data_IF_632739236451
#
_entry.id   IF_632739236451
#
_cell.length_a   1.000
_cell.length_b   1.000
_cell.length_c   1.000
_cell.angle_alpha   90.00
_cell.angle_beta   90.00
_cell.angle_gamma   90.00
#
_symmetry.space_group_name_H-M   'P 1'
#
loop_
_entity.id
_entity.type
_entity.pdbx_description
1 polymer ?
2 polymer ?
3 non-polymer ?
4 non-polymer ?
5 water ?
#
loop_
_entity_poly.entity_id
_entity_poly.type
_entity_poly.pdbx_seq_one_letter_code
_entity_poly.pdbx_strand_id
2 'polyribonucleotide' 'GCAGGGGUCGCCAAGCCUGGCCAAAGGCGCUGGGCCUAGGACCCAGUCCCGUAGGGGUUCCAGGGUUCAAAUCCCUGCCCCUGCACCA' ?
#
# COMPACT_ATOMS: atom_id res chain seq x y z
N UNK A 2 -20.84 -35.32 8.01
CA UNK A 2 -22.26 -35.73 8.00
C UNK A 2 -22.63 -36.58 6.78
N UNK A 3 -23.49 -36.05 5.92
CA UNK A 3 -23.93 -36.73 4.72
C UNK A 3 -22.74 -36.83 3.78
N UNK A 4 -22.07 -37.98 3.79
CA UNK A 4 -20.91 -38.16 2.93
C UNK A 4 -21.23 -39.01 1.74
N UNK A 5 -20.32 -39.00 0.77
CA UNK A 5 -20.44 -39.77 -0.45
C UNK A 5 -19.19 -40.62 -0.51
N UNK A 6 -19.34 -41.90 -0.17
CA UNK A 6 -18.22 -42.83 -0.16
C UNK A 6 -17.84 -43.20 -1.58
N UNK A 7 -16.58 -42.99 -1.96
CA UNK A 7 -16.19 -43.33 -3.30
C UNK A 7 -14.81 -43.87 -3.22
N UNK A 8 -14.35 -44.42 -4.33
CA UNK A 8 -13.03 -45.01 -4.43
C UNK A 8 -12.10 -43.87 -4.75
N UNK A 9 -10.93 -43.86 -4.13
CA UNK A 9 -9.95 -42.81 -4.34
C UNK A 9 -9.51 -42.67 -5.79
N UNK A 10 -9.67 -43.74 -6.56
CA UNK A 10 -9.26 -43.74 -7.95
C UNK A 10 -9.93 -42.61 -8.72
N UNK A 11 -11.15 -42.28 -8.30
CA UNK A 11 -11.95 -41.24 -8.93
C UNK A 11 -12.15 -40.01 -8.01
N UNK A 12 -11.26 -39.85 -7.03
CA UNK A 12 -11.38 -38.74 -6.12
C UNK A 12 -11.39 -37.37 -6.79
N UNK A 13 -10.26 -37.00 -7.39
CA UNK A 13 -10.16 -35.70 -8.04
C UNK A 13 -11.23 -35.43 -9.09
N UNK A 14 -11.41 -36.39 -9.98
CA UNK A 14 -12.41 -36.26 -11.01
C UNK A 14 -13.79 -36.12 -10.39
N UNK A 15 -14.02 -36.78 -9.25
CA UNK A 15 -15.33 -36.66 -8.62
C UNK A 15 -15.52 -35.32 -7.92
N UNK A 16 -14.47 -34.87 -7.24
CA UNK A 16 -14.48 -33.62 -6.48
C UNK A 16 -14.76 -32.49 -7.42
N UNK A 17 -14.08 -32.53 -8.57
CA UNK A 17 -14.22 -31.53 -9.61
C UNK A 17 -15.69 -31.34 -9.94
N UNK A 18 -16.31 -32.42 -10.41
CA UNK A 18 -17.73 -32.45 -10.77
C UNK A 18 -18.61 -31.92 -9.63
N UNK A 19 -18.45 -32.51 -8.45
CA UNK A 19 -19.22 -32.11 -7.30
C UNK A 19 -19.09 -30.62 -7.01
N UNK A 20 -17.93 -30.07 -7.31
CA UNK A 20 -17.72 -28.67 -7.07
C UNK A 20 -18.46 -27.89 -8.14
N UNK A 21 -18.45 -28.37 -9.40
CA UNK A 21 -19.18 -27.64 -10.46
C UNK A 21 -20.70 -27.62 -10.24
N UNK A 22 -21.24 -28.69 -9.68
CA UNK A 22 -22.66 -28.76 -9.43
C UNK A 22 -22.91 -28.19 -8.06
N UNK A 23 -21.84 -27.67 -7.46
CA UNK A 23 -21.91 -27.13 -6.12
C UNK A 23 -22.71 -28.01 -5.16
N UNK A 24 -22.13 -29.17 -4.85
CA UNK A 24 -22.73 -30.13 -3.95
C UNK A 24 -21.76 -30.40 -2.80
N UNK A 25 -20.46 -30.40 -3.11
CA UNK A 25 -19.42 -30.64 -2.11
C UNK A 25 -19.63 -29.72 -0.93
N UNK A 26 -19.96 -30.28 0.22
CA UNK A 26 -20.14 -29.45 1.38
C UNK A 26 -18.75 -28.92 1.70
N UNK A 27 -18.66 -27.60 1.86
CA UNK A 27 -17.39 -26.95 2.13
C UNK A 27 -17.05 -26.80 3.61
N UNK A 28 -17.98 -27.24 4.47
CA UNK A 28 -17.77 -27.17 5.91
C UNK A 28 -16.89 -28.23 6.52
N UNK A 29 -16.71 -29.34 5.83
CA UNK A 29 -15.89 -30.41 6.37
C UNK A 29 -14.82 -30.82 5.40
N UNK A 30 -13.82 -31.54 5.90
CA UNK A 30 -12.74 -31.98 5.05
C UNK A 30 -12.97 -33.40 4.52
N UNK A 31 -12.36 -33.68 3.38
CA UNK A 31 -12.48 -34.99 2.79
C UNK A 31 -11.56 -35.92 3.57
N UNK A 32 -12.17 -36.88 4.25
CA UNK A 32 -11.47 -37.90 5.03
C UNK A 32 -11.14 -39.07 4.10
N UNK A 33 -10.54 -40.14 4.62
CA UNK A 33 -10.22 -41.28 3.78
C UNK A 33 -9.98 -42.54 4.56
N UNK A 34 -10.69 -43.60 4.18
CA UNK A 34 -10.59 -44.91 4.84
C UNK A 34 -10.31 -46.07 3.88
N UNK A 35 -9.03 -46.35 3.65
CA UNK A 35 -8.64 -47.45 2.76
C UNK A 35 -8.46 -47.04 1.33
N UNK A 36 -9.38 -47.45 0.46
CA UNK A 36 -9.35 -47.11 -0.95
C UNK A 36 -10.52 -46.18 -1.19
N UNK A 37 -11.15 -45.76 -0.11
CA UNK A 37 -12.27 -44.86 -0.23
C UNK A 37 -11.94 -43.48 0.27
N UNK A 38 -12.85 -42.57 -0.07
CA UNK A 38 -12.80 -41.17 0.27
C UNK A 38 -14.20 -40.82 0.67
N UNK A 39 -14.30 -39.96 1.66
CA UNK A 39 -15.60 -39.52 2.08
C UNK A 39 -15.58 -38.06 1.72
N UNK A 40 -16.59 -37.64 0.96
CA UNK A 40 -16.67 -36.30 0.47
C UNK A 40 -17.91 -35.66 1.01
N UNK A 41 -17.76 -34.74 1.95
CA UNK A 41 -18.97 -34.10 2.49
C UNK A 41 -19.83 -33.55 1.34
N UNK A 42 -21.12 -33.86 1.37
CA UNK A 42 -22.01 -33.36 0.33
C UNK A 42 -23.27 -32.73 0.88
N UNK A 43 -23.79 -31.76 0.14
CA UNK A 43 -25.01 -31.08 0.53
C UNK A 43 -26.14 -32.02 0.13
N UNK A 44 -27.30 -31.90 0.78
CA UNK A 44 -28.41 -32.80 0.51
C UNK A 44 -29.02 -32.82 -0.90
N UNK A 45 -28.82 -33.93 -1.61
CA UNK A 45 -29.38 -34.13 -2.95
C UNK A 45 -29.69 -35.63 -3.09
N UNK A 46 -30.27 -36.07 -4.20
CA UNK A 46 -30.60 -37.49 -4.33
C UNK A 46 -29.80 -38.37 -5.28
N UNK A 47 -29.73 -39.65 -4.91
CA UNK A 47 -29.03 -40.72 -5.62
C UNK A 47 -29.03 -40.65 -7.15
N UNK A 48 -30.19 -40.38 -7.74
CA UNK A 48 -30.28 -40.32 -9.19
C UNK A 48 -29.66 -39.08 -9.81
N UNK A 49 -29.89 -37.92 -9.22
CA UNK A 49 -29.29 -36.73 -9.76
C UNK A 49 -27.78 -36.85 -9.58
N UNK A 50 -27.38 -37.66 -8.61
CA UNK A 50 -25.96 -37.87 -8.40
C UNK A 50 -25.45 -38.83 -9.46
N UNK A 51 -26.25 -39.85 -9.76
CA UNK A 51 -25.86 -40.85 -10.74
C UNK A 51 -25.76 -40.21 -12.11
N UNK A 52 -26.52 -39.13 -12.29
CA UNK A 52 -26.57 -38.42 -13.56
C UNK A 52 -25.28 -37.68 -13.83
N UNK A 53 -24.81 -36.99 -12.79
CA UNK A 53 -23.60 -36.20 -12.89
C UNK A 53 -22.31 -36.94 -12.53
N UNK A 54 -22.45 -38.14 -11.97
CA UNK A 54 -21.31 -38.98 -11.56
C UNK A 54 -21.31 -40.30 -12.29
N UNK A 55 -20.34 -40.44 -13.17
CA UNK A 55 -20.22 -41.65 -13.97
C UNK A 55 -19.69 -42.85 -13.18
N UNK A 56 -20.05 -42.97 -11.91
CA UNK A 56 -19.57 -44.11 -11.11
C UNK A 56 -20.39 -44.52 -9.88
N UNK A 57 -19.88 -45.54 -9.21
CA UNK A 57 -20.46 -46.12 -8.00
C UNK A 57 -20.16 -45.30 -6.77
N UNK A 58 -21.10 -45.27 -5.85
CA UNK A 58 -20.92 -44.48 -4.66
C UNK A 58 -22.04 -44.78 -3.65
N UNK A 59 -21.69 -44.67 -2.37
CA UNK A 59 -22.67 -44.90 -1.31
C UNK A 59 -22.85 -43.59 -0.58
N UNK A 60 -24.07 -43.33 -0.15
CA UNK A 60 -24.34 -42.11 0.61
C UNK A 60 -24.17 -42.44 2.09
N UNK A 61 -23.01 -43.01 2.43
CA UNK A 61 -22.75 -43.34 3.82
C UNK A 61 -23.12 -42.16 4.71
N UNK A 62 -23.71 -42.44 5.87
CA UNK A 62 -24.07 -41.37 6.79
C UNK A 62 -22.99 -41.33 7.88
N UNK A 63 -21.75 -41.12 7.45
CA UNK A 63 -20.62 -41.05 8.34
C UNK A 63 -20.81 -39.97 9.38
N UNK A 64 -19.91 -39.95 10.36
CA UNK A 64 -19.98 -38.96 11.42
C UNK A 64 -19.40 -37.64 10.98
N UNK A 65 -19.92 -36.56 11.58
CA UNK A 65 -19.49 -35.20 11.27
C UNK A 65 -18.04 -35.16 10.82
N UNK A 66 -17.22 -36.03 11.41
CA UNK A 66 -15.79 -36.12 11.11
C UNK A 66 -15.04 -35.04 11.90
N UNK A 67 -15.81 -34.25 12.65
CA UNK A 67 -15.33 -33.14 13.48
C UNK A 67 -16.46 -32.10 13.53
N UNK A 68 -16.14 -30.85 13.19
CA UNK A 68 -17.13 -29.78 13.15
C UNK A 68 -16.76 -28.73 12.09
N UNK A 69 -17.73 -27.96 11.65
CA UNK A 69 -17.52 -26.92 10.65
C UNK A 69 -16.12 -26.32 10.66
N UNK A 70 -15.58 -26.04 9.48
CA UNK A 70 -14.28 -25.37 9.36
C UNK A 70 -14.57 -24.06 8.63
N UNK A 71 -14.75 -22.99 9.40
CA UNK A 71 -15.05 -21.67 8.87
C UNK A 71 -13.98 -21.08 7.95
N UNK A 72 -14.44 -20.41 6.91
CA UNK A 72 -13.54 -19.74 5.98
C UNK A 72 -13.39 -18.36 6.60
N UNK A 73 -12.20 -18.05 7.12
CA UNK A 73 -11.97 -16.74 7.73
C UNK A 73 -12.37 -15.68 6.69
N UNK A 74 -13.36 -14.83 7.01
CA UNK A 74 -13.74 -13.83 6.03
C UNK A 74 -12.67 -12.76 5.94
N UNK A 75 -12.86 -11.86 4.99
CA UNK A 75 -11.92 -10.77 4.79
C UNK A 75 -12.49 -9.57 5.53
N UNK A 76 -11.59 -8.73 6.05
CA UNK A 76 -11.97 -7.50 6.76
C UNK A 76 -13.11 -6.82 6.00
N UNK A 77 -12.89 -6.69 4.70
CA UNK A 77 -13.83 -6.07 3.77
C UNK A 77 -15.17 -6.79 3.70
N UNK A 78 -15.10 -8.12 3.70
CA UNK A 78 -16.27 -8.96 3.65
C UNK A 78 -17.17 -8.62 4.83
N UNK A 79 -16.71 -8.90 6.04
CA UNK A 79 -17.54 -8.61 7.20
C UNK A 79 -17.91 -7.13 7.33
N UNK A 80 -16.92 -6.25 7.36
CA UNK A 80 -17.20 -4.81 7.50
C UNK A 80 -18.19 -4.28 6.46
N UNK A 81 -18.24 -4.92 5.30
CA UNK A 81 -19.14 -4.42 4.30
C UNK A 81 -20.58 -4.65 4.69
N UNK A 84 -21.70 -2.76 8.20
CA UNK A 84 -21.87 -1.29 8.16
C UNK A 84 -22.02 -0.64 6.79
N UNK A 85 -22.71 -1.24 5.82
CA UNK A 85 -22.80 -0.55 4.52
C UNK A 85 -23.27 0.90 4.63
N UNK A 86 -24.24 1.14 5.49
CA UNK A 86 -24.79 2.48 5.68
C UNK A 86 -23.77 3.59 5.90
N UNK A 87 -22.97 3.51 6.97
CA UNK A 87 -22.01 4.58 7.23
C UNK A 87 -20.76 4.51 6.39
N UNK A 88 -20.58 3.39 5.72
CA UNK A 88 -19.47 3.25 4.80
C UNK A 88 -19.97 4.15 3.66
N UNK A 89 -21.29 4.19 3.50
CA UNK A 89 -21.89 4.96 2.44
C UNK A 89 -22.10 6.40 2.87
N UNK A 90 -22.03 6.64 4.16
CA UNK A 90 -22.19 7.99 4.70
C UNK A 90 -20.80 8.61 4.87
N UNK A 91 -19.77 7.78 4.69
CA UNK A 91 -18.40 8.24 4.81
C UNK A 91 -17.87 8.29 6.23
N UNK A 92 -18.21 7.31 7.06
CA UNK A 92 -17.72 7.28 8.44
C UNK A 92 -16.72 6.13 8.62
N UNK A 93 -16.97 5.00 7.95
CA UNK A 93 -16.04 3.90 8.01
C UNK A 93 -15.53 3.73 6.62
N UNK A 94 -14.26 3.37 6.47
CA UNK A 94 -13.71 3.13 5.15
C UNK A 94 -13.26 1.67 4.97
N UNK A 95 -13.42 1.14 3.76
CA UNK A 95 -12.97 -0.23 3.47
C UNK A 95 -11.50 -0.23 3.00
N UNK A 96 -11.05 0.89 2.44
CA UNK A 96 -9.65 1.01 2.02
C UNK A 96 -8.83 1.32 3.26
N UNK A 97 -7.58 0.89 3.26
CA UNK A 97 -6.71 1.16 4.39
C UNK A 97 -5.30 1.07 3.86
N UNK A 98 -4.34 1.54 4.65
CA UNK A 98 -2.97 1.53 4.23
C UNK A 98 -2.31 0.51 5.12
N UNK A 99 -1.17 -0.01 4.67
CA UNK A 99 -0.40 -0.98 5.44
C UNK A 99 1.04 -0.56 5.20
N UNK A 100 1.76 -0.23 6.26
CA UNK A 100 3.16 0.17 6.16
C UNK A 100 3.89 -0.83 7.02
N UNK A 101 4.79 -1.59 6.39
CA UNK A 101 5.53 -2.64 7.10
C UNK A 101 4.47 -3.59 7.64
N UNK A 102 4.45 -3.81 8.95
CA UNK A 102 3.46 -4.73 9.50
C UNK A 102 2.43 -3.95 10.29
N UNK A 103 2.26 -2.68 9.95
CA UNK A 103 1.27 -1.85 10.64
C UNK A 103 0.15 -1.43 9.72
N UNK A 104 -1.09 -1.53 10.18
CA UNK A 104 -2.17 -1.05 9.33
C UNK A 104 -2.78 0.24 9.88
N UNK A 105 -3.17 1.10 8.95
CA UNK A 105 -3.77 2.37 9.28
C UNK A 105 -5.13 2.46 8.61
N UNK A 106 -6.17 2.43 9.42
CA UNK A 106 -7.55 2.48 8.96
C UNK A 106 -8.04 3.91 8.93
N UNK A 107 -9.27 4.08 8.46
CA UNK A 107 -9.88 5.40 8.45
C UNK A 107 -11.28 5.26 9.01
N UNK A 108 -11.48 5.78 10.21
CA UNK A 108 -12.80 5.76 10.84
C UNK A 108 -13.08 7.15 11.41
N UNK A 109 -14.21 7.75 11.02
CA UNK A 109 -14.58 9.08 11.50
C UNK A 109 -14.77 9.11 13.01
N UNK A 110 -14.36 10.20 13.63
CA UNK A 110 -14.48 10.30 15.09
C UNK A 110 -15.93 10.50 15.51
N UNK A 111 -16.81 10.64 14.52
CA UNK A 111 -18.22 10.76 14.81
C UNK A 111 -18.71 9.37 15.22
N UNK A 112 -17.99 8.34 14.79
CA UNK A 112 -18.30 6.94 15.14
C UNK A 112 -17.80 6.76 16.56
N UNK A 113 -18.52 5.97 17.36
CA UNK A 113 -18.16 5.79 18.75
C UNK A 113 -16.88 5.04 18.99
N UNK A 114 -16.10 5.53 19.95
CA UNK A 114 -14.85 4.90 20.30
C UNK A 114 -14.91 3.37 20.58
N UNK A 115 -16.06 2.89 21.02
CA UNK A 115 -16.22 1.46 21.34
C UNK A 115 -16.27 0.67 20.04
N UNK A 116 -16.98 1.22 19.07
CA UNK A 116 -17.11 0.62 17.74
C UNK A 116 -15.76 0.67 17.03
N UNK A 117 -15.14 1.84 17.04
CA UNK A 117 -13.84 2.01 16.41
C UNK A 117 -12.86 0.95 16.96
N UNK A 118 -12.97 0.65 18.24
CA UNK A 118 -12.10 -0.34 18.85
C UNK A 118 -12.49 -1.74 18.41
N UNK A 119 -13.78 -1.97 18.20
CA UNK A 119 -14.17 -3.29 17.77
C UNK A 119 -13.70 -3.50 16.30
N UNK A 120 -13.84 -2.45 15.47
CA UNK A 120 -13.46 -2.52 14.05
C UNK A 120 -11.95 -2.65 13.92
N UNK A 121 -11.22 -1.93 14.77
CA UNK A 121 -9.78 -2.03 14.76
C UNK A 121 -9.46 -3.46 15.15
N UNK A 122 -10.39 -4.09 15.89
CA UNK A 122 -10.23 -5.45 16.35
C UNK A 122 -10.40 -6.42 15.19
N UNK A 123 -11.48 -6.26 14.43
CA UNK A 123 -11.63 -7.11 13.28
C UNK A 123 -10.33 -7.00 12.43
N UNK A 124 -9.92 -5.79 12.11
CA UNK A 124 -8.72 -5.59 11.30
C UNK A 124 -7.56 -6.42 11.86
N UNK A 125 -7.34 -6.37 13.16
CA UNK A 125 -6.23 -7.12 13.73
C UNK A 125 -6.47 -8.61 13.53
N UNK A 126 -7.71 -9.04 13.76
CA UNK A 126 -8.06 -10.44 13.60
C UNK A 126 -7.89 -10.89 12.15
N UNK A 127 -8.64 -10.25 11.26
CA UNK A 127 -8.68 -10.59 9.83
C UNK A 127 -7.63 -10.14 8.83
N UNK A 128 -6.74 -9.21 9.20
CA UNK A 128 -5.68 -8.71 8.30
C UNK A 128 -4.26 -9.01 8.79
N UNK A 129 -3.37 -9.50 7.91
CA UNK A 129 -1.99 -9.82 8.34
C UNK A 129 -1.19 -8.60 8.81
N UNK A 130 -1.15 -8.40 10.13
CA UNK A 130 -0.41 -7.28 10.73
C UNK A 130 0.06 -7.60 12.13
N UNK A 131 0.59 -6.59 12.81
CA UNK A 131 1.04 -6.72 14.19
C UNK A 131 0.34 -5.63 15.01
N UNK A 132 -0.08 -4.56 14.33
CA UNK A 132 -0.76 -3.46 15.00
C UNK A 132 -1.74 -2.71 14.11
N UNK A 133 -2.73 -2.06 14.74
CA UNK A 133 -3.73 -1.31 13.99
C UNK A 133 -3.96 0.09 14.52
N UNK A 134 -3.99 1.05 13.60
CA UNK A 134 -4.22 2.42 13.95
C UNK A 134 -5.25 2.93 13.00
N UNK A 135 -5.61 4.20 13.19
CA UNK A 135 -6.52 4.88 12.30
C UNK A 135 -5.96 6.30 12.24
N UNK A 136 -6.35 7.02 11.18
CA UNK A 136 -5.93 8.39 10.97
C UNK A 136 -6.66 9.23 12.01
N UNK A 137 -5.93 9.92 12.90
CA UNK A 137 -6.55 10.75 13.93
C UNK A 137 -6.78 12.16 13.37
N UNK A 138 -5.77 12.73 12.72
CA UNK A 138 -5.92 14.05 12.09
C UNK A 138 -5.56 13.94 10.60
N UNK A 139 -5.55 15.07 9.92
CA UNK A 139 -5.19 15.11 8.51
C UNK A 139 -3.67 15.33 8.45
N UNK A 140 -3.07 15.24 7.27
CA UNK A 140 -1.63 15.47 7.13
C UNK A 140 -1.44 16.97 7.32
N UNK A 141 -0.77 17.35 8.41
CA UNK A 141 -0.55 18.77 8.69
C UNK A 141 0.85 19.10 9.23
N UNK A 142 1.20 20.37 9.21
CA UNK A 142 2.49 20.81 9.70
C UNK A 142 3.53 20.91 8.59
N UNK A 143 4.69 21.45 8.92
CA UNK A 143 5.71 21.56 7.90
C UNK A 143 6.37 20.18 7.73
N UNK A 144 6.26 19.33 8.74
CA UNK A 144 6.84 17.99 8.67
C UNK A 144 5.90 17.04 7.92
N UNK A 145 4.68 17.51 7.67
CA UNK A 145 3.70 16.72 6.96
C UNK A 145 3.30 15.45 7.72
N UNK A 146 3.11 15.55 9.03
CA UNK A 146 2.66 14.37 9.74
C UNK A 146 1.22 14.46 10.21
N UNK A 147 0.72 13.31 10.62
CA UNK A 147 -0.66 13.13 10.98
C UNK A 147 -0.75 12.48 12.35
N UNK A 148 -1.88 12.67 13.01
CA UNK A 148 -2.09 12.05 14.31
C UNK A 148 -2.68 10.68 14.04
N UNK A 149 -2.27 9.69 14.84
CA UNK A 149 -2.81 8.36 14.68
C UNK A 149 -3.44 8.01 16.02
N UNK A 150 -4.31 7.02 16.04
CA UNK A 150 -4.92 6.56 17.27
C UNK A 150 -4.82 5.04 17.22
N UNK A 151 -4.00 4.53 18.12
CA UNK A 151 -3.81 3.09 18.25
C UNK A 151 -5.14 2.42 18.51
N UNK A 152 -5.33 1.24 17.92
CA UNK A 152 -6.58 0.53 18.12
C UNK A 152 -6.43 -0.91 18.51
N UNK A 153 -5.35 -1.55 18.10
CA UNK A 153 -5.21 -2.97 18.38
C UNK A 153 -3.81 -3.45 18.08
N UNK A 154 -3.52 -4.70 18.47
CA UNK A 154 -2.20 -5.22 18.25
C UNK A 154 -1.17 -4.37 19.03
N UNK A 155 0.09 -4.46 18.63
CA UNK A 155 1.12 -3.71 19.31
C UNK A 155 0.86 -2.24 19.12
N UNK A 156 1.24 -1.47 20.12
CA UNK A 156 1.11 -0.05 20.05
C UNK A 156 2.50 0.37 19.61
N UNK A 157 2.81 0.17 18.34
CA UNK A 157 4.13 0.53 17.85
C UNK A 157 3.99 1.22 16.52
N UNK A 158 4.90 2.16 16.26
CA UNK A 158 4.85 2.93 15.02
C UNK A 158 6.10 2.80 14.19
N UNK A 159 7.08 2.09 14.74
CA UNK A 159 8.33 1.86 14.06
C UNK A 159 8.13 0.52 13.35
N UNK A 160 8.54 0.43 12.08
CA UNK A 160 8.37 -0.82 11.33
C UNK A 160 9.32 -0.73 10.15
N UNK A 161 9.39 -1.81 9.38
CA UNK A 161 10.22 -1.86 8.17
C UNK A 161 9.31 -2.17 7.00
N UNK A 162 9.37 -1.32 6.00
CA UNK A 162 8.51 -1.47 4.86
C UNK A 162 9.28 -1.93 3.65
N UNK A 163 8.66 -2.75 2.81
CA UNK A 163 9.31 -3.23 1.58
C UNK A 163 8.55 -2.79 0.34
N UNK A 164 9.28 -2.29 -0.63
CA UNK A 164 8.68 -1.88 -1.90
C UNK A 164 9.78 -1.82 -2.95
N UNK A 165 9.48 -2.36 -4.14
CA UNK A 165 10.44 -2.36 -5.24
C UNK A 165 11.78 -2.93 -4.84
N UNK A 166 11.79 -4.01 -4.08
CA UNK A 166 13.08 -4.56 -3.74
C UNK A 166 13.80 -3.99 -2.54
N UNK A 167 13.55 -2.73 -2.19
CA UNK A 167 14.26 -2.21 -1.03
C UNK A 167 13.45 -2.22 0.27
N UNK A 168 14.12 -1.92 1.38
CA UNK A 168 13.46 -1.90 2.67
C UNK A 168 13.64 -0.53 3.31
N UNK A 169 12.73 -0.18 4.22
CA UNK A 169 12.73 1.13 4.85
C UNK A 169 12.20 1.24 6.27
N UNK A 170 13.01 1.82 7.14
CA UNK A 170 12.59 2.09 8.49
C UNK A 170 11.60 3.26 8.34
N UNK A 171 10.44 3.14 8.98
CA UNK A 171 9.41 4.17 8.93
C UNK A 171 8.70 4.23 10.27
N UNK A 172 8.55 5.44 10.83
CA UNK A 172 7.80 5.64 12.07
C UNK A 172 6.55 6.42 11.63
N UNK A 173 5.45 5.72 11.40
CA UNK A 173 4.25 6.35 10.91
C UNK A 173 3.64 7.45 11.77
N UNK A 174 4.22 7.71 12.94
CA UNK A 174 3.65 8.75 13.77
C UNK A 174 4.59 9.95 13.87
N UNK A 175 5.83 9.79 13.41
CA UNK A 175 6.81 10.89 13.45
C UNK A 175 7.31 11.42 12.08
N UNK A 176 6.83 10.89 10.96
CA UNK A 176 7.29 11.39 9.66
C UNK A 176 6.23 11.11 8.63
N UNK A 177 6.44 11.62 7.42
CA UNK A 177 5.49 11.39 6.34
C UNK A 177 5.94 10.25 5.41
N UNK A 178 5.06 9.27 5.26
CA UNK A 178 5.30 8.17 4.36
C UNK A 178 4.02 7.68 3.77
N UNK A 179 4.05 7.37 2.49
CA UNK A 179 2.86 6.82 1.85
C UNK A 179 3.24 5.57 1.11
N UNK A 180 2.70 4.44 1.57
CA UNK A 180 3.02 3.19 0.87
C UNK A 180 2.40 3.29 -0.54
N UNK A 181 1.36 4.12 -0.65
CA UNK A 181 0.68 4.36 -1.90
C UNK A 181 1.54 4.96 -3.01
N UNK A 182 2.67 5.58 -2.67
CA UNK A 182 3.54 6.19 -3.69
C UNK A 182 4.61 5.26 -4.28
N UNK A 183 4.57 3.98 -3.91
CA UNK A 183 5.54 3.02 -4.42
C UNK A 183 5.62 2.91 -5.94
N UNK A 184 4.49 3.05 -6.63
CA UNK A 184 4.51 2.96 -8.07
C UNK A 184 5.19 4.18 -8.63
N UNK A 185 4.90 5.34 -8.05
CA UNK A 185 5.49 6.59 -8.47
C UNK A 185 7.02 6.52 -8.31
N UNK A 186 7.47 5.95 -7.19
CA UNK A 186 8.89 5.82 -6.92
C UNK A 186 9.51 4.88 -7.94
N UNK A 187 8.68 3.95 -8.43
CA UNK A 187 9.12 2.97 -9.39
C UNK A 187 9.42 3.54 -10.77
N UNK A 188 8.58 4.46 -11.24
CA UNK A 188 8.82 5.08 -12.53
C UNK A 188 10.20 5.70 -12.47
N UNK A 189 10.25 6.83 -11.77
CA UNK A 189 11.48 7.57 -11.58
C UNK A 189 12.69 6.65 -11.40
N UNK A 190 12.49 5.47 -10.84
CA UNK A 190 13.60 4.55 -10.64
C UNK A 190 14.19 4.13 -11.98
N UNK A 191 13.31 3.96 -12.97
CA UNK A 191 13.76 3.56 -14.29
C UNK A 191 14.13 4.77 -15.13
N UNK A 192 14.75 5.75 -14.48
CA UNK A 192 15.20 6.98 -15.13
C UNK A 192 16.60 7.40 -14.65
N UNK A 193 16.92 7.08 -13.41
CA UNK A 193 18.23 7.41 -12.83
C UNK A 193 19.33 6.75 -13.67
N UNK A 194 20.26 7.57 -14.15
CA UNK A 194 21.32 7.12 -15.04
C UNK A 194 22.76 6.94 -14.55
N UNK A 195 22.94 6.20 -13.46
CA UNK A 195 24.26 5.91 -12.85
C UNK A 195 25.31 7.02 -12.78
N UNK A 196 25.16 8.07 -13.59
CA UNK A 196 26.09 9.18 -13.57
C UNK A 196 25.27 10.44 -13.31
N UNK A 197 24.11 10.26 -12.69
CA UNK A 197 23.22 11.36 -12.35
C UNK A 197 23.44 11.80 -10.90
N UNK A 198 23.30 13.09 -10.66
CA UNK A 198 23.41 13.59 -9.29
C UNK A 198 21.99 14.03 -8.97
N UNK A 199 21.38 13.28 -8.05
CA UNK A 199 20.01 13.52 -7.64
C UNK A 199 19.85 14.36 -6.41
N UNK A 200 18.90 15.29 -6.49
CA UNK A 200 18.56 16.14 -5.36
C UNK A 200 17.13 15.86 -4.95
N UNK A 201 17.01 15.30 -3.76
CA UNK A 201 15.72 14.99 -3.18
C UNK A 201 15.52 16.12 -2.16
N UNK A 202 14.80 17.16 -2.58
CA UNK A 202 14.56 18.32 -1.73
C UNK A 202 13.82 18.13 -0.42
N UNK A 203 12.95 17.11 -0.39
CA UNK A 203 12.15 16.79 0.79
C UNK A 203 12.16 15.27 0.85
N UNK A 204 13.31 14.75 1.24
CA UNK A 204 13.57 13.32 1.29
C UNK A 204 12.83 12.41 2.27
N UNK A 205 12.30 12.95 3.36
CA UNK A 205 11.65 12.11 4.34
C UNK A 205 12.61 11.02 4.83
N UNK A 206 12.09 9.82 5.08
CA UNK A 206 12.96 8.74 5.52
C UNK A 206 13.79 8.22 4.34
N UNK A 207 13.67 8.90 3.20
CA UNK A 207 14.42 8.56 2.02
C UNK A 207 13.95 7.56 0.98
N UNK A 208 12.64 7.30 0.79
CA UNK A 208 12.27 6.32 -0.24
C UNK A 208 12.57 6.71 -1.67
N UNK A 209 12.43 8.00 -2.00
CA UNK A 209 12.68 8.41 -3.37
C UNK A 209 14.15 8.31 -3.67
N UNK A 210 14.95 8.78 -2.74
CA UNK A 210 16.37 8.73 -2.91
C UNK A 210 16.81 7.30 -3.16
N UNK A 211 16.50 6.42 -2.22
CA UNK A 211 16.88 5.02 -2.33
C UNK A 211 16.43 4.42 -3.64
N UNK A 212 15.34 4.92 -4.19
CA UNK A 212 14.82 4.42 -5.46
C UNK A 212 15.65 4.94 -6.64
N UNK A 213 16.59 5.84 -6.32
CA UNK A 213 17.48 6.45 -7.30
C UNK A 213 18.92 6.05 -7.04
N UNK A 214 19.11 4.91 -6.39
CA UNK A 214 20.47 4.50 -6.04
C UNK A 214 21.37 4.25 -7.23
N UNK A 215 20.83 4.19 -8.42
CA UNK A 215 21.68 3.95 -9.57
C UNK A 215 22.63 5.10 -9.79
N UNK A 216 22.11 6.32 -9.69
CA UNK A 216 22.88 7.54 -9.89
C UNK A 216 24.24 7.57 -9.23
N UNK A 217 25.02 8.59 -9.58
CA UNK A 217 26.37 8.82 -9.05
C UNK A 217 26.22 9.25 -7.58
N UNK A 218 25.66 10.43 -7.38
CA UNK A 218 25.43 10.95 -6.05
C UNK A 218 23.99 11.38 -5.84
N UNK A 219 23.51 11.18 -4.63
CA UNK A 219 22.15 11.54 -4.28
C UNK A 219 22.23 12.45 -3.05
N UNK A 220 21.46 13.53 -3.10
CA UNK A 220 21.40 14.48 -2.00
C UNK A 220 20.00 14.46 -1.39
N UNK A 221 19.89 13.81 -0.25
CA UNK A 221 18.62 13.71 0.45
C UNK A 221 18.56 14.86 1.44
N UNK A 222 17.55 15.71 1.28
CA UNK A 222 17.39 16.85 2.15
C UNK A 222 16.07 16.82 2.91
N UNK A 223 16.12 17.21 4.18
CA UNK A 223 14.91 17.26 4.97
C UNK A 223 15.12 18.00 6.30
N UNK A 224 14.20 18.89 6.61
CA UNK A 224 14.26 19.69 7.83
C UNK A 224 13.84 18.97 9.10
N UNK A 225 13.16 17.83 8.96
CA UNK A 225 12.67 17.08 10.10
C UNK A 225 13.71 16.14 10.67
N UNK A 226 14.21 16.44 11.88
CA UNK A 226 15.21 15.57 12.50
C UNK A 226 14.78 14.13 12.57
N UNK A 227 13.50 13.89 12.85
CA UNK A 227 13.00 12.52 12.94
C UNK A 227 13.12 11.79 11.61
N UNK A 228 12.90 12.54 10.52
CA UNK A 228 13.00 11.97 9.19
C UNK A 228 14.44 11.62 8.90
N UNK A 229 15.35 12.54 9.24
CA UNK A 229 16.76 12.34 8.99
C UNK A 229 17.35 11.15 9.76
N UNK A 230 16.90 10.93 10.98
CA UNK A 230 17.42 9.81 11.76
C UNK A 230 17.17 8.53 10.96
N UNK A 231 15.93 8.37 10.47
CA UNK A 231 15.53 7.18 9.72
C UNK A 231 16.21 7.09 8.38
N UNK A 232 16.21 8.21 7.66
CA UNK A 232 16.85 8.28 6.36
C UNK A 232 18.26 7.67 6.50
N UNK A 234 19.37 5.55 8.81
CA UNK A 234 19.31 4.10 9.04
C UNK A 234 18.99 3.39 7.71
N UNK A 235 18.24 4.04 6.83
CA UNK A 235 17.89 3.38 5.59
C UNK A 235 19.02 3.33 4.58
N UNK A 236 19.90 4.33 4.66
CA UNK A 236 21.04 4.38 3.76
C UNK A 236 21.96 3.22 4.08
N UNK A 237 22.20 3.01 5.38
CA UNK A 237 23.03 1.93 5.86
C UNK A 237 22.37 0.59 5.54
N UNK A 238 21.06 0.52 5.81
CA UNK A 238 20.24 -0.68 5.60
C UNK A 238 20.28 -1.10 4.17
N UNK A 239 20.39 -0.12 3.28
CA UNK A 239 20.43 -0.43 1.87
C UNK A 239 21.85 -0.36 1.30
N UNK A 240 22.84 -0.39 2.19
CA UNK A 240 24.24 -0.37 1.79
C UNK A 240 24.53 0.69 0.76
N UNK A 241 23.96 1.88 0.96
CA UNK A 241 24.14 3.01 0.06
C UNK A 241 24.91 4.15 0.74
N UNK A 242 25.64 3.81 1.80
CA UNK A 242 26.39 4.80 2.56
C UNK A 242 27.21 5.83 1.77
N UNK A 243 27.60 5.49 0.55
CA UNK A 243 28.42 6.40 -0.23
C UNK A 243 27.79 6.99 -1.48
N UNK A 244 26.47 6.93 -1.58
CA UNK A 244 25.82 7.49 -2.74
C UNK A 244 24.83 8.56 -2.30
N UNK A 245 24.24 8.34 -1.14
CA UNK A 245 23.26 9.26 -0.60
C UNK A 245 23.83 10.14 0.50
N UNK A 246 23.64 11.44 0.35
CA UNK A 246 24.12 12.33 1.40
C UNK A 246 22.94 12.95 2.13
N UNK A 247 22.72 12.53 3.39
CA UNK A 247 21.63 13.03 4.22
C UNK A 247 22.01 14.45 4.64
N UNK A 248 21.03 15.33 4.76
CA UNK A 248 21.30 16.71 5.11
C UNK A 248 20.16 17.31 5.95
N UNK A 249 20.35 17.34 7.27
CA UNK A 249 19.35 17.93 8.17
C UNK A 249 19.36 19.44 7.90
N UNK A 250 18.39 19.93 7.15
CA UNK A 250 18.36 21.35 6.84
C UNK A 250 17.15 21.84 6.08
N UNK A 251 16.92 23.15 6.12
CA UNK A 251 15.85 23.76 5.36
C UNK A 251 16.47 23.79 3.97
N UNK A 252 15.81 23.15 3.00
CA UNK A 252 16.31 23.10 1.64
C UNK A 252 16.71 24.50 1.16
N UNK A 253 15.88 25.50 1.46
CA UNK A 253 16.13 26.89 1.09
C UNK A 253 17.62 27.29 1.19
N UNK A 254 18.24 26.94 2.30
CA UNK A 254 19.63 27.29 2.48
C UNK A 254 20.59 26.15 2.34
N UNK A 255 20.68 25.62 1.13
CA UNK A 255 21.58 24.50 0.84
C UNK A 255 22.15 24.73 -0.57
N UNK A 256 23.47 24.67 -0.69
CA UNK A 256 24.05 24.84 -2.00
C UNK A 256 24.46 23.50 -2.61
N UNK A 257 23.68 23.07 -3.60
CA UNK A 257 23.93 21.84 -4.36
C UNK A 257 23.32 22.03 -5.71
N UNK A 258 23.88 21.33 -6.68
CA UNK A 258 23.40 21.41 -8.02
C UNK A 258 23.06 19.97 -8.36
N UNK A 259 22.28 19.75 -9.41
CA UNK A 259 21.94 18.39 -9.78
C UNK A 259 21.18 18.34 -11.09
N UNK A 260 21.26 17.18 -11.75
CA UNK A 260 20.59 16.98 -13.02
C UNK A 260 19.21 16.40 -12.79
N UNK A 261 19.04 15.84 -11.60
CA UNK A 261 17.80 15.20 -11.21
C UNK A 261 17.37 15.84 -9.88
N UNK A 262 16.24 16.54 -9.88
CA UNK A 262 15.73 17.19 -8.67
C UNK A 262 14.27 16.81 -8.36
N UNK A 263 14.04 16.28 -7.16
CA UNK A 263 12.70 15.85 -6.75
C UNK A 263 12.03 16.80 -5.71
N UNK A 264 10.80 17.21 -6.03
CA UNK A 264 10.05 18.11 -5.16
C UNK A 264 8.75 17.44 -4.74
N UNK A 265 8.83 16.55 -3.77
CA UNK A 265 7.65 15.86 -3.30
C UNK A 265 7.14 16.55 -2.04
N UNK A 266 6.36 17.58 -2.25
CA UNK A 266 5.78 18.40 -1.19
C UNK A 266 4.65 19.07 -1.94
N UNK A 267 3.81 18.26 -2.58
CA UNK A 267 2.67 18.70 -3.37
C UNK A 267 1.86 19.91 -2.90
N UNK A 268 1.83 20.17 -1.59
CA UNK A 268 1.03 21.28 -1.09
C UNK A 268 1.65 22.66 -1.26
N UNK A 269 2.93 22.75 -0.93
CA UNK A 269 3.66 23.99 -1.02
C UNK A 269 4.86 23.89 -1.94
N UNK A 270 4.74 23.10 -3.00
CA UNK A 270 5.87 22.95 -3.90
C UNK A 270 6.08 24.22 -4.73
N UNK A 271 4.99 24.89 -5.04
CA UNK A 271 5.08 26.10 -5.79
C UNK A 271 6.01 27.08 -5.07
N UNK A 272 5.92 27.15 -3.75
CA UNK A 272 6.77 28.07 -2.99
C UNK A 272 8.24 27.74 -3.10
N UNK A 273 8.61 26.80 -3.96
CA UNK A 273 10.01 26.42 -4.08
C UNK A 273 10.50 26.26 -5.51
N UNK A 274 9.63 26.57 -6.47
CA UNK A 274 10.03 26.43 -7.87
C UNK A 274 11.37 27.11 -8.10
N UNK A 275 11.55 28.27 -7.49
CA UNK A 275 12.80 29.01 -7.63
C UNK A 275 14.03 28.22 -7.16
N UNK A 276 14.10 27.94 -5.87
CA UNK A 276 15.25 27.21 -5.35
C UNK A 276 15.57 25.98 -6.17
N UNK A 277 14.55 25.38 -6.80
CA UNK A 277 14.78 24.18 -7.61
C UNK A 277 15.57 24.56 -8.85
N UNK A 278 14.95 25.40 -9.69
CA UNK A 278 15.56 25.90 -10.93
C UNK A 278 17.02 26.22 -10.69
N UNK A 279 17.28 26.72 -9.47
CA UNK A 279 18.61 27.06 -9.05
C UNK A 279 19.46 25.78 -9.00
N UNK A 280 19.04 24.85 -8.15
CA UNK A 280 19.74 23.59 -7.97
C UNK A 280 19.91 22.82 -9.28
N UNK A 281 18.87 22.86 -10.10
CA UNK A 281 18.87 22.14 -11.36
C UNK A 281 19.82 22.77 -12.37
N UNK A 282 20.59 21.92 -13.03
CA UNK A 282 21.57 22.35 -14.01
C UNK A 282 20.92 22.64 -15.35
N UNK A 283 21.70 23.31 -16.22
CA UNK A 283 21.28 23.71 -17.56
C UNK A 283 20.45 22.66 -18.29
N UNK A 284 20.96 21.45 -18.43
CA UNK A 284 20.19 20.43 -19.12
C UNK A 284 19.30 19.63 -18.17
N UNK A 285 19.52 19.82 -16.86
CA UNK A 285 18.79 19.10 -15.84
C UNK A 285 17.28 18.89 -15.96
N UNK A 286 16.75 18.01 -15.11
CA UNK A 286 15.30 17.73 -15.08
C UNK A 286 14.70 17.73 -13.64
N UNK A 287 13.63 18.50 -13.48
CA UNK A 287 12.94 18.65 -12.20
C UNK A 287 11.58 17.97 -12.18
N UNK A 288 11.48 16.97 -11.29
CA UNK A 288 10.28 16.16 -11.05
C UNK A 288 9.47 16.98 -10.05
N UNK A 289 8.42 17.62 -10.52
CA UNK A 289 7.62 18.48 -9.65
C UNK A 289 6.24 17.92 -9.37
N UNK A 290 5.82 17.99 -8.11
CA UNK A 290 4.50 17.51 -7.66
C UNK A 290 3.61 18.65 -7.14
N UNK A 291 2.31 18.55 -7.38
CA UNK A 291 1.42 19.59 -6.90
C UNK A 291 -0.03 19.15 -6.96
N UNK A 292 -0.91 20.03 -6.51
CA UNK A 292 -2.32 19.73 -6.54
C UNK A 292 -3.04 20.82 -7.31
N UNK A 293 -4.18 20.47 -7.89
CA UNK A 293 -4.96 21.43 -8.65
C UNK A 293 -6.11 20.72 -9.30
N UNK A 294 -7.09 21.48 -9.80
CA UNK A 294 -8.24 20.89 -10.46
C UNK A 294 -7.86 20.46 -11.87
N UNK A 295 -6.64 20.80 -12.25
CA UNK A 295 -6.07 20.44 -13.56
C UNK A 295 -4.64 20.95 -13.68
N UNK A 296 -3.97 20.54 -14.76
CA UNK A 296 -2.58 20.93 -15.02
C UNK A 296 -2.29 22.39 -15.38
N UNK A 297 -3.34 23.21 -15.52
CA UNK A 297 -3.15 24.60 -15.91
C UNK A 297 -2.03 25.32 -15.18
N UNK A 298 -2.40 26.04 -14.13
CA UNK A 298 -1.49 26.83 -13.32
C UNK A 298 -0.15 26.15 -13.09
N UNK A 299 -0.17 24.83 -13.06
CA UNK A 299 1.04 24.05 -12.86
C UNK A 299 2.05 24.38 -13.95
N UNK A 300 1.58 24.39 -15.19
CA UNK A 300 2.48 24.70 -16.29
C UNK A 300 2.54 26.20 -16.53
N UNK A 301 1.41 26.88 -16.34
CA UNK A 301 1.37 28.33 -16.52
C UNK A 301 2.37 29.04 -15.61
N UNK A 302 2.46 28.59 -14.36
CA UNK A 302 3.37 29.19 -13.39
C UNK A 302 4.81 28.72 -13.51
N UNK A 303 5.10 27.85 -14.48
CA UNK A 303 6.46 27.38 -14.67
C UNK A 303 7.02 28.08 -15.91
N UNK A 304 6.11 28.44 -16.81
CA UNK A 304 6.49 29.15 -18.02
C UNK A 304 7.16 30.44 -17.60
N UNK A 305 6.41 31.27 -16.88
CA UNK A 305 6.95 32.53 -16.40
C UNK A 305 8.07 32.28 -15.39
N UNK A 306 8.85 31.24 -15.64
CA UNK A 306 9.96 30.89 -14.77
C UNK A 306 11.21 30.50 -15.56
N UNK A 307 11.06 29.88 -16.73
CA UNK A 307 12.26 29.51 -17.50
C UNK A 307 12.07 28.85 -18.87
N UNK A 308 13.17 28.26 -19.34
CA UNK A 308 13.20 27.58 -20.63
C UNK A 308 12.84 26.12 -20.38
N UNK A 309 11.64 25.92 -19.87
CA UNK A 309 11.14 24.59 -19.53
C UNK A 309 10.51 23.85 -20.70
N UNK A 310 10.35 22.55 -20.52
CA UNK A 310 9.76 21.67 -21.53
C UNK A 310 9.06 20.52 -20.80
N UNK A 311 7.73 20.53 -20.84
CA UNK A 311 6.91 19.51 -20.18
C UNK A 311 7.23 18.10 -20.65
N UNK A 312 8.28 17.52 -20.10
CA UNK A 312 8.69 16.16 -20.44
C UNK A 312 7.56 15.09 -20.27
N UNK A 313 6.78 15.18 -19.18
CA UNK A 313 5.68 14.22 -18.91
C UNK A 313 4.76 14.70 -17.79
N UNK A 314 3.45 14.73 -18.04
CA UNK A 314 2.49 15.17 -17.03
C UNK A 314 1.44 14.11 -16.73
N UNK A 315 1.22 13.81 -15.46
CA UNK A 315 0.25 12.80 -15.06
C UNK A 315 -0.48 13.07 -13.75
N UNK A 316 -1.53 12.31 -13.48
CA UNK A 316 -2.31 12.44 -12.24
C UNK A 316 -1.96 11.30 -11.28
N UNK A 317 -1.52 11.69 -10.08
CA UNK A 317 -1.15 10.71 -9.06
C UNK A 317 -2.39 10.14 -8.35
N UNK A 319 -6.63 11.34 -6.60
CA UNK A 319 -7.66 12.30 -6.19
C UNK A 319 -7.30 12.69 -4.77
N UNK A 320 -7.42 13.96 -4.48
CA UNK A 320 -7.08 14.51 -3.18
C UNK A 320 -8.35 14.68 -2.40
N UNK A 321 -9.39 15.01 -3.12
CA UNK A 321 -10.73 15.26 -2.58
C UNK A 321 -11.56 15.33 -3.84
N UNK A 322 -12.92 15.25 -3.71
CA UNK A 322 -13.84 15.31 -4.87
C UNK A 322 -13.46 16.44 -5.78
N UNK A 323 -12.75 16.13 -6.87
CA UNK A 323 -12.25 17.11 -7.86
C UNK A 323 -10.74 17.38 -7.78
N UNK A 324 -10.25 17.95 -6.67
CA UNK A 324 -8.81 18.24 -6.52
C UNK A 324 -7.93 17.00 -6.72
N UNK A 325 -6.80 17.15 -7.42
CA UNK A 325 -5.90 16.03 -7.71
C UNK A 325 -4.45 16.32 -7.38
N UNK A 326 -3.63 15.27 -7.25
CA UNK A 326 -2.19 15.48 -7.05
C UNK A 326 -1.58 15.14 -8.41
N UNK A 327 -0.83 16.10 -8.93
CA UNK A 327 -0.21 15.96 -10.24
C UNK A 327 1.31 15.92 -10.20
N UNK A 328 1.87 15.22 -11.17
CA UNK A 328 3.30 15.10 -11.26
C UNK A 328 3.71 15.48 -12.67
N UNK A 329 4.58 16.48 -12.76
CA UNK A 329 5.10 16.97 -14.03
C UNK A 329 6.62 16.88 -13.97
N UNK A 330 7.22 16.40 -15.04
CA UNK A 330 8.68 16.37 -15.10
C UNK A 330 9.08 17.47 -16.08
N UNK A 331 10.04 18.30 -15.72
CA UNK A 331 10.42 19.37 -16.62
C UNK A 331 11.85 19.29 -17.11
N UNK A 332 12.04 19.58 -18.39
CA UNK A 332 13.35 19.57 -19.00
C UNK A 332 13.79 21.02 -18.96
N UNK A 333 14.94 21.28 -18.34
CA UNK A 333 15.46 22.63 -18.26
C UNK A 333 16.52 22.81 -19.37
N UNK A 334 16.53 23.99 -19.97
CA UNK A 334 17.45 24.31 -21.06
C UNK A 334 18.44 25.42 -20.67
#
# INVERSE_FOLDING_TARGET
>A
MPLCLKINKKHGEQTRRILIENNLLNKDYKITSEGNYLYLPIKDVDEDILKSILNIEFELVDKELEEKKIIKKPSFREIISXXYRKEIDEGLISLSYDVVGDLVILQISDEVDEKIRKEIGELAYKLIPCKGVFRRKSEVKGEFRVRELEHLAGENRTLTIHKENGYRLWVDIAKVYFSPRLGGERARIMKKVSLNDVVVDMFAGVGPFSIACKNAKKIYAIDINPHAIELLXKNIKLNKLEHKIIPILSDVREVDVKGNRVIMNLPKFAHKFIDKALDIVEEGGVIHYYTIGKDFDKAIKLFEKKCDCEVLEKRIVXSYAPREYILALDFKINKK
#
